data_IF_116642225793
#
_entry.id   IF_116642225793
#
_cell.length_a   1.000
_cell.length_b   1.000
_cell.length_c   1.000
_cell.angle_alpha   90.00
_cell.angle_beta   90.00
_cell.angle_gamma   90.00
#
_symmetry.space_group_name_H-M   'P 1'
#
loop_
_entity.id
_entity.type
_entity.pdbx_description
1 polymer ?
#
# COMPACT_ATOMS: atom_id res chain seq x y z
N UNK A 1 -23.07 1.26 6.82
CA UNK A 1 -21.82 2.08 7.57
C UNK A 1 -20.79 0.50 6.92
N UNK A 2 -19.54 1.19 7.61
CA UNK A 2 -18.66 0.70 6.84
C UNK A 2 -18.12 -0.46 7.54
N UNK A 3 -19.19 -1.57 8.45
CA UNK A 3 -19.10 -2.47 8.65
C UNK A 3 -19.64 -3.38 8.29
N UNK A 4 -20.25 -3.45 6.97
CA UNK A 4 -20.95 -3.73 5.82
C UNK A 4 -20.17 -4.56 4.69
N UNK A 5 -19.03 -4.06 4.89
CA UNK A 5 -18.08 -4.60 3.61
C UNK A 5 -17.02 -5.08 4.76
N UNK A 6 -16.98 -5.79 5.58
CA UNK A 6 -16.37 -6.32 6.21
C UNK A 6 -14.56 -5.86 6.57
N UNK A 7 -14.99 -4.69 6.45
CA UNK A 7 -13.46 -3.74 6.93
C UNK A 7 -13.60 -3.52 7.70
N UNK A 8 -12.68 -3.71 8.92
CA UNK A 8 -12.17 -3.13 10.44
C UNK A 8 -12.49 -1.89 9.91
N UNK A 9 -12.80 -1.12 11.08
CA UNK A 9 -12.10 0.46 10.87
C UNK A 9 -11.00 0.85 11.25
N UNK A 10 -9.82 1.33 10.63
CA UNK A 10 -8.92 1.35 10.99
C UNK A 10 -8.64 3.06 11.03
N UNK A 11 -8.13 2.67 12.32
CA UNK A 11 -8.15 4.78 13.46
C UNK A 11 -6.96 5.05 12.70
N UNK A 12 -7.12 6.53 12.79
CA UNK A 12 -6.11 7.23 12.17
C UNK A 12 -4.74 7.25 12.96
N UNK A 13 -4.75 6.44 13.73
CA UNK A 13 -3.51 5.95 15.17
C UNK A 13 -3.10 5.17 14.76
N UNK A 14 -3.53 4.22 13.95
CA UNK A 14 -3.11 2.88 13.43
C UNK A 14 -1.98 2.32 12.32
N UNK A 15 -2.02 3.82 11.24
CA UNK A 15 -1.66 4.23 10.26
C UNK A 15 -0.17 4.94 9.97
N UNK A 16 0.89 4.57 9.70
CA UNK A 16 2.53 5.00 9.66
C UNK A 16 2.19 6.09 8.17
N UNK A 17 1.40 6.05 7.04
CA UNK A 17 1.38 6.92 6.27
C UNK A 17 0.90 7.78 6.21
N UNK A 18 1.46 9.18 6.35
CA UNK A 18 0.77 10.16 6.58
C UNK A 18 -0.47 10.46 5.75
N UNK A 19 -1.64 11.01 6.26
CA UNK A 19 -3.38 10.97 5.42
C UNK A 19 -2.69 11.81 4.74
N UNK A 20 -2.54 13.27 4.71
CA UNK A 20 -2.51 14.69 4.04
C UNK A 20 -1.77 13.97 2.77
N UNK A 21 -0.74 13.29 2.30
CA UNK A 21 -0.05 12.84 1.15
C UNK A 21 -1.00 11.91 0.83
N UNK A 22 -1.30 10.84 1.36
CA UNK A 22 -2.36 10.32 0.74
C UNK A 22 -3.65 10.71 0.17
N UNK A 23 -3.92 11.75 1.40
CA UNK A 23 -5.33 12.36 0.25
C UNK A 23 -4.74 13.17 -1.42
N UNK A 24 -3.99 13.49 -1.33
CA UNK A 24 -3.11 14.25 -2.60
C UNK A 24 -2.94 13.54 -3.78
N UNK A 25 -2.45 12.16 -3.25
CA UNK A 25 -2.30 10.85 -4.36
C UNK A 25 -3.52 10.82 -5.10
N UNK A 26 -4.77 10.13 -3.83
CA UNK A 26 -6.03 10.07 -4.08
C UNK A 26 -7.01 11.08 -5.03
N UNK A 27 -6.39 12.24 -5.18
CA UNK A 27 -6.81 13.16 -6.05
C UNK A 27 -6.57 13.27 -7.15
N UNK A 28 -5.45 12.73 -7.92
CA UNK A 28 -4.81 12.84 -8.95
C UNK A 28 -5.15 13.05 -10.08
N UNK A 29 -6.18 11.63 -10.13
CA UNK A 29 -6.70 11.09 -11.04
C UNK A 29 -7.98 11.58 -11.37
N UNK A 30 -8.66 11.77 -10.57
CA UNK A 30 -9.94 11.68 -9.91
C UNK A 30 -10.61 13.38 -10.52
N UNK A 31 -11.94 13.67 -10.66
CA UNK A 31 -12.71 14.87 -11.44
C UNK A 31 -12.77 15.48 -9.56
N UNK A 32 -12.57 16.85 -9.75
CA UNK A 32 -12.59 17.64 -8.67
C UNK A 32 -14.04 17.53 -7.58
N UNK A 33 -15.05 17.18 -8.87
CA UNK A 33 -16.52 16.96 -8.20
C UNK A 33 -16.22 16.09 -7.07
N UNK A 34 -15.29 15.17 -6.69
CA UNK A 34 -14.91 14.50 -6.33
C UNK A 34 -14.48 14.34 -4.61
N UNK A 35 -15.36 14.10 -3.44
CA UNK A 35 -14.77 14.55 -2.29
C UNK A 35 -14.16 12.69 -1.75
N UNK A 36 -12.74 12.92 -0.96
CA UNK A 36 -12.39 11.90 -0.47
C UNK A 36 -12.63 12.34 0.80
N UNK A 37 -13.99 11.30 1.79
CA UNK A 37 -13.65 11.39 3.22
C UNK A 37 -12.71 11.21 4.18
N UNK A 38 -12.53 11.55 5.34
CA UNK A 38 -11.59 11.25 5.99
C UNK A 38 -11.11 9.25 5.92
N UNK A 39 -12.10 9.06 6.49
CA UNK A 39 -12.10 7.65 6.68
C UNK A 39 -11.74 6.70 5.14
N UNK A 40 -12.36 6.89 4.28
CA UNK A 40 -11.67 6.77 2.83
C UNK A 40 -9.98 7.24 3.03
N UNK A 41 -9.60 8.05 3.43
CA UNK A 41 -8.40 8.83 3.08
C UNK A 41 -7.41 7.10 4.41
N UNK A 42 -7.92 6.95 5.47
CA UNK A 42 -7.07 6.35 6.11
C UNK A 42 -7.37 4.78 5.77
N UNK A 43 -8.51 4.27 5.17
CA UNK A 43 -8.61 2.78 4.42
C UNK A 43 -7.49 2.70 3.39
N UNK A 44 -7.26 3.48 2.51
CA UNK A 44 -5.90 3.99 1.56
C UNK A 44 -4.87 3.66 2.07
N UNK A 45 -4.67 4.89 3.04
CA UNK A 45 -3.14 4.26 3.63
C UNK A 45 -2.73 3.53 4.53
N UNK A 46 -3.85 2.33 5.31
CA UNK A 46 -3.89 1.15 5.65
C UNK A 46 -3.61 0.20 4.42
N UNK A 47 -4.36 0.13 3.78
CA UNK A 47 -3.91 -0.72 2.54
C UNK A 47 -2.90 -0.54 1.58
N UNK A 48 -2.60 0.80 1.45
CA UNK A 48 -1.37 1.05 0.75
C UNK A 48 0.00 0.49 1.81
N UNK A 49 -0.05 0.59 2.84
CA UNK A 49 1.14 0.02 3.81
C UNK A 49 1.16 -1.71 3.74
N UNK A 50 -0.39 -2.41 4.26
CA UNK A 50 0.07 -3.36 3.95
C UNK A 50 0.15 -3.78 2.39
N UNK A 51 0.36 -3.19 1.43
CA UNK A 51 0.58 -3.88 0.05
C UNK A 51 2.36 -3.53 -0.03
N UNK A 52 2.93 -2.36 0.84
CA UNK A 52 4.26 -2.13 0.63
C UNK A 52 5.16 -3.13 1.43
N UNK A 53 4.39 -3.61 2.77
CA UNK A 53 5.12 -4.44 3.64
C UNK A 53 4.62 -5.85 2.58
N UNK A 54 3.84 -6.23 2.26
CA UNK A 54 3.74 -7.36 1.85
C UNK A 54 5.03 -8.02 0.66
N UNK A 55 5.28 -6.18 -0.55
CA UNK A 55 6.31 -6.17 -1.27
C UNK A 55 7.33 -6.42 -1.08
N UNK A 56 7.87 -5.92 0.42
CA UNK A 56 9.18 -5.84 1.10
C UNK A 56 9.37 -6.84 1.36
N UNK A 57 8.76 -7.64 2.07
CA UNK A 57 8.98 -9.11 2.64
C UNK A 57 9.16 -10.46 1.26
N UNK A 58 8.40 -10.00 0.29
CA UNK A 58 8.88 -11.01 -1.33
C UNK A 58 10.42 -10.35 -1.70
N UNK A 59 10.42 -9.39 -1.80
CA UNK A 59 12.02 -8.06 -1.94
C UNK A 59 13.11 -8.95 -1.13
N UNK A 60 12.76 -8.76 0.11
CA UNK A 60 13.72 -9.07 1.01
C UNK A 60 13.69 -10.90 0.55
N UNK A 61 13.17 -11.73 0.33
CA UNK A 61 13.25 -13.15 0.02
C UNK A 61 14.04 -13.27 -1.13
N UNK A 62 13.62 -12.50 -2.08
CA UNK A 62 14.78 -12.51 -3.74
C UNK A 62 15.94 -11.84 -3.56
N UNK A 63 16.15 -10.84 -2.86
CA UNK A 63 17.93 -10.05 -1.93
C UNK A 63 18.61 -11.67 -1.62
N UNK A 64 17.38 -12.23 -0.31
CA UNK A 64 18.91 -13.27 0.25
C UNK A 64 18.93 -14.31 -0.58
N UNK A 65 18.09 -14.78 -1.29
CA UNK A 65 18.30 -15.61 -2.68
C UNK A 65 19.20 -15.37 -3.72
N UNK A 66 19.52 -13.99 -3.75
CA UNK A 66 20.92 -13.65 -4.92
C UNK A 66 22.08 -13.80 -3.94
N UNK A 67 22.30 -13.87 -2.12
CA UNK A 67 22.94 -13.78 -1.79
C UNK A 67 23.54 -12.23 -1.02
N UNK A 68 22.52 -11.36 -1.18
CA UNK A 68 22.59 -10.27 -0.95
C UNK A 68 21.79 -9.74 0.39
N UNK A 69 22.21 -8.68 1.59
CA UNK A 69 21.59 -8.21 2.39
C UNK A 69 20.67 -6.91 2.27
N UNK A 70 21.19 -6.17 1.31
CA UNK A 70 20.08 -5.06 0.60
C UNK A 70 18.97 -5.45 -0.57
N UNK A 71 18.04 -4.87 0.13
CA UNK A 71 17.12 -4.75 -1.35
C UNK A 71 17.45 -4.14 -2.05
N UNK A 72 17.04 -4.17 -3.71
CA UNK A 72 17.82 -3.20 -4.52
C UNK A 72 15.84 -2.67 -5.28
N UNK A 73 15.89 -2.68 -6.31
CA UNK A 73 14.81 -1.72 -6.47
C UNK A 73 14.43 -3.29 -7.97
N UNK A 74 15.32 -3.76 -8.37
CA UNK A 74 15.12 -4.97 -9.21
C UNK A 74 14.75 -6.72 -7.94
N UNK A 75 14.78 -6.25 -7.18
CA UNK A 75 14.07 -7.39 -6.05
C UNK A 75 12.60 -7.11 -6.17
N UNK A 76 11.74 -5.45 -6.00
CA UNK A 76 10.69 -5.08 -6.15
C UNK A 76 10.16 -5.57 -7.47
N UNK A 77 10.75 -4.74 -8.37
CA UNK A 77 9.98 -5.44 -9.90
C UNK A 77 9.76 -6.82 -10.10
N UNK A 78 10.59 -7.43 -9.35
CA UNK A 78 10.63 -8.95 -9.67
C UNK A 78 9.45 -9.41 -9.03
N UNK A 79 9.00 -8.53 -8.11
CA UNK A 79 7.66 -8.92 -7.58
C UNK A 79 6.30 -9.17 -8.02
N UNK A 80 6.72 -7.97 -8.77
CA UNK A 80 5.29 -7.71 -9.84
C UNK A 80 5.35 -8.79 -11.51
N UNK A 81 7.10 -9.09 -11.43
CA UNK A 81 6.82 -10.06 -12.69
C UNK A 81 6.56 -11.52 -12.47
N UNK A 82 6.62 -11.84 -11.24
CA UNK A 82 6.03 -12.94 -10.80
C UNK A 82 5.12 -13.37 -10.26
N UNK A 83 4.23 -12.03 -9.99
CA UNK A 83 2.74 -12.33 -9.40
C UNK A 83 2.15 -11.94 -10.97
N UNK A 84 2.58 -11.14 -11.93
CA UNK A 84 1.74 -11.42 -13.55
C UNK A 84 1.37 -12.99 -14.08
N UNK A 85 2.53 -13.99 -13.66
CA UNK A 85 2.89 -15.02 -14.17
C UNK A 85 1.87 -16.42 -13.60
N UNK A 86 1.36 -16.13 -12.50
CA UNK A 86 0.79 -17.54 -11.79
C UNK A 86 -0.75 -16.49 -11.24
#
# INVERSE_FOLDING_TARGET
>A
MTEDFGVESADRSTVDLPIAPVDRIARLDIDDRYRVSMDARVALAARLESYATAIAAAAAAFARHAGRRTIKSEDVELYFDVEQHF
#
